data_IF_915849771572
#
_entry.id   IF_915849771572
#
_cell.length_a   1.000
_cell.length_b   1.000
_cell.length_c   1.000
_cell.angle_alpha   90.00
_cell.angle_beta   90.00
_cell.angle_gamma   90.00
#
_symmetry.space_group_name_H-M   'P 1'
#
loop_
_entity.id
_entity.type
_entity.pdbx_description
1 polymer ?
#
# COMPACT_ATOMS: atom_id res chain seq x y z
N UNK A 1 14.55 17.22 -18.76
CA UNK A 1 13.92 16.72 -17.91
C UNK A 1 12.83 15.99 -18.14
N UNK A 2 13.76 14.92 -17.10
CA UNK A 2 13.08 13.32 -17.01
C UNK A 2 13.41 12.45 -15.94
N UNK A 3 14.88 13.10 -14.85
CA UNK A 3 14.50 12.54 -13.37
C UNK A 3 14.05 12.95 -12.50
N UNK A 4 12.81 13.88 -12.50
CA UNK A 4 12.02 14.31 -11.39
C UNK A 4 10.71 13.61 -11.96
N UNK A 5 10.64 12.64 -12.42
CA UNK A 5 9.34 12.02 -13.12
C UNK A 5 10.03 10.15 -12.57
N UNK A 6 10.89 10.07 -12.49
CA UNK A 6 11.46 8.82 -11.37
C UNK A 6 11.28 9.07 -9.97
N UNK A 7 11.66 9.86 -9.13
CA UNK A 7 11.77 10.03 -7.90
C UNK A 7 9.99 10.31 -7.37
N UNK A 8 9.16 10.71 -8.01
CA UNK A 8 7.56 10.89 -7.99
C UNK A 8 7.23 9.59 -7.83
N UNK A 9 7.33 9.07 -8.89
CA UNK A 9 6.84 7.39 -9.12
C UNK A 9 7.36 6.62 -7.69
N UNK A 10 9.19 6.79 -7.65
CA UNK A 10 9.75 5.79 -6.72
C UNK A 10 9.03 6.32 -4.65
N UNK A 11 8.45 7.36 -4.94
CA UNK A 11 7.76 7.79 -3.65
C UNK A 11 6.40 7.22 -3.69
N UNK A 12 6.14 7.38 -4.88
CA UNK A 12 4.41 6.35 -4.53
C UNK A 12 4.46 5.21 -4.86
N UNK A 13 5.57 4.21 -5.09
CA UNK A 13 6.02 2.95 -4.93
C UNK A 13 6.42 2.64 -3.51
N UNK A 14 7.14 3.17 -2.68
CA UNK A 14 7.48 3.37 -1.62
C UNK A 14 6.36 2.72 -0.29
N UNK A 15 5.50 4.28 -0.74
CA UNK A 15 4.02 4.65 0.11
C UNK A 15 3.38 3.40 0.01
N UNK A 16 3.32 2.70 -1.36
CA UNK A 16 2.28 1.44 -1.49
C UNK A 16 2.62 0.48 -0.70
N UNK A 17 4.07 0.33 -1.23
CA UNK A 17 4.46 -0.97 -0.18
C UNK A 17 4.75 -0.78 1.61
N UNK A 18 4.73 0.45 1.94
CA UNK A 18 4.58 0.46 3.30
C UNK A 18 3.10 0.51 3.28
N UNK A 19 2.11 0.95 3.56
CA UNK A 19 0.48 0.55 2.84
C UNK A 19 0.43 -0.94 2.99
N UNK A 20 0.66 -1.67 1.90
CA UNK A 20 1.02 -3.23 2.39
C UNK A 20 1.26 -3.99 3.21
N UNK A 21 2.76 -3.97 3.95
CA UNK A 21 3.23 -3.59 5.10
C UNK A 21 2.30 -3.67 6.51
N UNK A 22 1.94 -2.51 6.00
CA UNK A 22 1.14 -1.83 7.43
C UNK A 22 -0.40 -2.87 7.18
N UNK A 23 -0.90 -2.88 6.22
CA UNK A 23 -2.18 -3.73 6.26
C UNK A 23 -1.63 -5.59 7.43
N UNK A 24 -0.33 -5.57 6.75
CA UNK A 24 0.26 -7.13 7.47
C UNK A 24 0.13 -6.97 9.05
N UNK A 25 0.81 -5.83 9.12
CA UNK A 25 1.56 -6.04 10.65
C UNK A 25 -0.06 -5.26 11.82
N UNK A 26 -0.65 -4.67 11.40
CA UNK A 26 -1.63 -3.97 12.60
C UNK A 26 -2.98 -4.01 11.93
N UNK A 27 -3.39 -3.95 11.03
CA UNK A 27 -4.98 -3.49 10.46
C UNK A 27 -5.24 -2.20 10.63
N UNK A 28 -4.04 -1.27 10.76
CA UNK A 28 -4.69 0.12 11.40
C UNK A 28 -4.57 0.94 9.73
N UNK A 29 -5.98 1.70 9.43
CA UNK A 29 -6.21 2.10 8.53
C UNK A 29 -5.28 3.81 8.18
N UNK A 30 -4.72 3.88 9.64
CA UNK A 30 -4.15 5.48 9.32
C UNK A 30 -2.88 5.59 8.70
N UNK A 31 -2.52 6.45 7.48
CA UNK A 31 -1.26 6.34 6.60
C UNK A 31 -0.02 7.47 8.07
N UNK A 32 0.83 6.29 8.41
CA UNK A 32 1.84 6.97 9.14
C UNK A 32 2.36 8.30 9.02
N UNK A 33 2.90 9.24 9.65
CA UNK A 33 2.69 10.46 9.80
C UNK A 33 4.28 11.08 8.53
N UNK A 34 4.97 10.12 8.42
CA UNK A 34 6.53 10.40 7.62
C UNK A 34 5.68 9.96 6.11
N UNK A 35 4.59 9.55 5.51
CA UNK A 35 3.86 9.46 4.28
C UNK A 35 2.60 11.00 3.82
N UNK A 36 3.87 11.52 2.82
CA UNK A 36 3.49 12.91 2.26
C UNK A 36 1.93 12.76 2.30
N UNK A 37 1.24 13.90 2.50
CA UNK A 37 -0.37 14.05 1.74
C UNK A 37 -0.59 13.60 0.62
N UNK A 38 0.12 13.83 0.07
CA UNK A 38 0.10 13.29 -1.71
C UNK A 38 0.32 11.80 -1.65
N UNK A 39 0.94 11.15 -1.37
CA UNK A 39 1.04 9.94 -1.65
C UNK A 39 -0.03 8.96 -0.61
N UNK A 40 -0.95 9.43 0.55
CA UNK A 40 -1.93 8.93 1.08
C UNK A 40 -2.82 8.26 0.36
N UNK A 41 -3.23 8.28 -0.76
CA UNK A 41 -3.85 7.39 -1.81
C UNK A 41 -3.07 6.50 -2.19
N UNK A 42 -1.75 6.35 -2.83
CA UNK A 42 -0.77 5.23 -3.24
C UNK A 42 -0.87 4.20 -2.23
N UNK A 43 -0.74 5.32 -0.63
CA UNK A 43 -0.49 4.19 0.70
C UNK A 43 -1.56 3.35 0.75
N UNK A 44 -2.93 3.66 0.54
CA UNK A 44 -4.10 3.13 1.23
C UNK A 44 -4.41 2.47 -0.05
N UNK A 45 -4.26 1.93 -1.23
CA UNK A 45 -4.15 1.21 -2.02
C UNK A 45 -3.45 0.23 -1.95
N UNK A 46 -2.06 0.31 -1.55
CA UNK A 46 -1.06 -0.83 -1.16
C UNK A 46 -2.07 -1.66 0.20
N UNK A 47 -2.50 -0.46 1.70
CA UNK A 47 -3.60 -1.40 2.70
C UNK A 47 -4.27 -2.29 1.78
N UNK A 48 -5.27 -1.33 1.01
CA UNK A 48 -6.55 -2.37 0.34
C UNK A 48 -5.72 -3.65 -0.31
N UNK A 49 -4.99 -3.74 -0.92
CA UNK A 49 -4.54 -4.76 -1.94
C UNK A 49 -4.31 -5.86 -1.14
N UNK A 50 -3.34 -5.69 0.15
CA UNK A 50 -2.75 -6.40 1.03
C UNK A 50 -4.36 -6.85 1.85
N UNK A 51 -5.31 -6.26 2.20
CA UNK A 51 -6.26 -6.91 2.89
C UNK A 51 -7.06 -7.81 2.21
N UNK A 52 -7.13 -7.30 0.77
CA UNK A 52 -7.59 -7.95 -0.08
C UNK A 52 -7.47 -9.36 -0.49
N UNK A 53 -5.50 -9.42 -0.28
CA UNK A 53 -4.93 -10.31 -0.60
C UNK A 53 -5.24 -11.47 0.06
N UNK A 54 -5.18 -10.79 1.37
CA UNK A 54 -5.78 -11.94 3.12
C UNK A 54 -6.64 -12.60 3.15
N UNK A 55 -7.81 -11.69 2.43
CA UNK A 55 -8.97 -11.88 2.19
C UNK A 55 -9.17 -13.25 1.33
N UNK A 56 -8.99 -13.30 -0.12
CA UNK A 56 -8.20 -13.95 -0.70
C UNK A 56 -7.88 -15.34 -0.77
N UNK A 57 -6.80 -15.61 0.19
CA UNK A 57 -6.08 -16.29 0.70
C UNK A 57 -7.06 -17.13 1.91
N UNK A 58 -8.25 -17.14 1.82
CA UNK A 58 -9.47 -18.00 2.79
C UNK A 58 -10.00 -18.72 2.13
N UNK A 59 -9.73 -18.79 0.40
CA UNK A 59 -10.89 -20.01 -0.10
C UNK A 59 -10.22 -20.99 -0.75
N UNK A 60 -9.30 -21.89 -0.53
CA UNK A 60 -9.27 -23.27 -1.36
C UNK A 60 -11.21 -23.62 -1.64
N UNK A 61 -11.75 -23.13 -2.28
CA UNK A 61 -13.34 -23.95 -2.78
C UNK A 61 -12.97 -24.95 -3.62
N UNK A 62 -12.38 -25.89 -2.89
CA UNK A 62 -12.21 -27.61 -3.10
C UNK A 62 -13.67 -28.15 -2.43
N UNK A 63 -14.72 -27.83 -3.27
CA UNK A 63 -15.94 -28.96 -3.00
C UNK A 63 -16.75 -29.49 -4.18
#
# INVERSE_FOLDING_TARGET
MVMDINAGLERAIDAFEDGWASAAKKGDNCPPSHVEPSLHEYWRDGFHAALANRGSIGTPSHA
#
